data_IF_638828634204
#
_entry.id   IF_638828634204
#
_cell.length_a   1.000
_cell.length_b   1.000
_cell.length_c   1.000
_cell.angle_alpha   90.00
_cell.angle_beta   90.00
_cell.angle_gamma   90.00
#
_symmetry.space_group_name_H-M   'P 1'
#
loop_
_entity.id
_entity.type
_entity.pdbx_description
1 polymer ?
#
# COMPACT_ATOMS: atom_id res chain seq x y z
N UNK A 1 -15.23 41.88 -36.23
CA UNK A 1 -15.91 42.06 -34.99
C UNK A 1 -16.91 40.40 -34.65
N UNK A 2 -15.65 39.85 -34.71
CA UNK A 2 -16.44 38.31 -34.27
C UNK A 2 -15.13 37.20 -33.72
N UNK A 3 -13.83 37.87 -32.79
CA UNK A 3 -12.94 37.24 -32.74
C UNK A 3 -12.80 37.94 -31.08
N UNK A 4 -13.38 38.37 -30.47
CA UNK A 4 -13.04 39.16 -29.35
C UNK A 4 -14.53 38.48 -28.03
N UNK A 5 -14.97 37.69 -28.42
CA UNK A 5 -15.92 36.84 -27.65
C UNK A 5 -15.21 35.18 -27.51
N UNK A 6 -13.85 35.05 -27.50
CA UNK A 6 -13.85 33.59 -27.00
C UNK A 6 -12.67 34.30 -26.09
N UNK A 7 -11.75 35.05 -25.80
CA UNK A 7 -11.18 35.33 -24.92
C UNK A 7 -11.60 35.52 -23.33
N UNK A 8 -12.95 35.62 -23.02
CA UNK A 8 -14.11 36.09 -22.11
C UNK A 8 -14.12 34.74 -20.98
N UNK A 9 -14.08 33.42 -21.31
CA UNK A 9 -14.55 32.16 -20.88
C UNK A 9 -13.09 31.46 -19.75
N UNK A 10 -12.23 32.52 -20.04
CA UNK A 10 -10.89 31.71 -19.41
C UNK A 10 -9.99 32.38 -18.32
N UNK A 11 -10.84 33.35 -17.97
CA UNK A 11 -10.10 34.37 -16.41
C UNK A 11 -11.42 34.59 -15.37
N UNK A 12 -12.02 33.50 -14.99
CA UNK A 12 -12.85 34.28 -13.69
C UNK A 12 -12.52 32.90 -12.61
N UNK A 13 -11.38 32.11 -12.38
CA UNK A 13 -11.91 31.44 -11.26
C UNK A 13 -10.22 31.33 -10.62
N UNK A 14 -9.59 32.54 -10.13
CA UNK A 14 -8.85 33.08 -9.32
C UNK A 14 -8.69 34.17 -8.25
N UNK A 15 -8.84 33.96 -7.13
CA UNK A 15 -8.49 34.58 -6.11
C UNK A 15 -9.34 35.38 -5.53
N UNK A 16 -10.68 35.17 -4.37
CA UNK A 16 -10.60 35.57 -3.55
C UNK A 16 -9.81 34.72 -2.34
N UNK A 17 -8.88 35.31 -1.78
CA UNK A 17 -8.52 35.28 -0.22
C UNK A 17 -8.97 36.88 0.42
N UNK A 18 -9.51 36.11 2.01
CA UNK A 18 -9.67 37.00 2.82
C UNK A 18 -10.79 36.04 3.57
N UNK A 19 -10.34 35.63 4.81
CA UNK A 19 -10.61 35.84 6.16
C UNK A 19 -11.95 35.64 6.64
N UNK A 20 -11.98 34.11 6.77
CA UNK A 20 -13.10 33.68 7.80
C UNK A 20 -11.78 32.98 8.96
N UNK A 21 -11.49 34.00 9.72
CA UNK A 21 -10.96 33.00 11.12
C UNK A 21 -11.85 33.00 12.33
N UNK A 22 -12.72 31.37 11.75
CA UNK A 22 -13.13 30.49 12.69
C UNK A 22 -11.91 29.57 12.75
N UNK A 23 -11.81 29.64 14.26
CA UNK A 23 -10.75 28.32 14.49
C UNK A 23 -11.40 26.87 14.13
N UNK A 24 -11.01 26.73 12.82
CA UNK A 24 -11.25 25.47 11.85
C UNK A 24 -10.47 24.24 12.84
N UNK A 25 -11.41 23.68 13.56
CA UNK A 25 -10.74 22.16 14.30
C UNK A 25 -10.89 21.63 12.83
N UNK A 26 -9.70 21.73 12.31
CA UNK A 26 -9.60 20.18 11.71
C UNK A 26 -9.86 19.30 12.06
N UNK A 27 -10.73 18.43 11.85
CA UNK A 27 -11.04 17.06 12.52
C UNK A 27 -10.54 16.07 11.14
N UNK A 28 -9.30 15.79 11.07
CA UNK A 28 -8.41 15.03 10.45
C UNK A 28 -9.18 13.63 10.48
N UNK A 29 -9.80 13.04 9.73
CA UNK A 29 -9.34 11.32 9.63
C UNK A 29 -8.24 11.07 10.10
N UNK A 30 -8.55 9.63 10.84
CA UNK A 30 -7.46 8.58 11.79
C UNK A 30 -6.17 8.93 10.45
N UNK A 31 -5.98 8.93 9.20
CA UNK A 31 -4.69 9.18 8.47
C UNK A 31 -5.04 10.42 7.86
N UNK A 32 -3.47 11.06 8.34
CA UNK A 32 -4.11 12.48 7.88
C UNK A 32 -2.99 13.08 6.66
N UNK A 33 -2.39 12.15 5.98
CA UNK A 33 -1.47 12.44 5.32
C UNK A 33 -0.46 11.59 4.91
N UNK A 34 0.35 11.96 3.54
CA UNK A 34 1.32 10.64 3.02
C UNK A 34 2.99 10.79 3.91
N UNK A 35 3.19 9.44 4.71
CA UNK A 35 4.90 9.98 5.04
C UNK A 35 5.60 8.33 4.32
N UNK A 36 7.27 8.47 5.25
CA UNK A 36 7.89 7.42 4.88
C UNK A 36 8.21 7.34 6.73
N UNK A 37 8.19 6.21 6.91
CA UNK A 37 8.43 5.08 8.32
C UNK A 37 10.05 5.19 8.32
N UNK A 38 10.44 5.11 7.48
CA UNK A 38 12.07 5.45 7.24
C UNK A 38 12.64 6.67 7.18
N UNK A 39 11.80 7.84 8.12
CA UNK A 39 12.20 9.06 7.92
C UNK A 39 12.53 10.01 7.15
N UNK A 40 12.45 9.46 5.74
CA UNK A 40 12.56 10.31 4.80
C UNK A 40 11.40 11.33 4.33
N UNK A 41 11.56 12.29 3.80
CA UNK A 41 10.33 12.97 3.16
C UNK A 41 9.25 12.31 2.66
N UNK A 42 8.05 12.60 2.34
CA UNK A 42 7.26 13.23 3.60
C UNK A 42 7.22 12.83 4.92
N UNK A 43 7.43 14.16 5.99
CA UNK A 43 6.96 13.64 7.27
C UNK A 43 6.37 13.89 7.77
N UNK A 44 5.62 13.05 8.94
CA UNK A 44 4.20 13.49 10.16
C UNK A 44 4.50 14.96 10.59
N UNK A 45 3.65 15.70 10.57
CA UNK A 45 3.70 16.92 11.09
C UNK A 45 3.65 17.41 12.49
N UNK A 46 4.57 18.47 13.23
CA UNK A 46 4.74 18.06 14.12
C UNK A 46 4.58 19.52 14.84
N UNK A 47 3.55 20.45 13.87
CA UNK A 47 2.76 21.71 14.37
C UNK A 47 1.35 21.32 15.20
N UNK A 48 0.91 22.37 16.32
CA UNK A 48 -0.10 22.25 16.95
C UNK A 48 -0.22 21.57 18.23
N UNK A 49 0.66 21.07 18.76
CA UNK A 49 0.65 20.16 19.85
C UNK A 49 0.45 19.10 19.82
N UNK A 50 -0.26 18.25 18.85
CA UNK A 50 -0.54 16.78 18.50
C UNK A 50 0.74 16.16 17.93
N UNK A 51 0.83 14.59 18.25
CA UNK A 51 2.14 14.12 17.98
C UNK A 51 1.95 13.08 16.64
N UNK A 52 2.13 13.13 15.61
CA UNK A 52 1.48 12.37 14.53
C UNK A 52 2.83 11.24 14.84
N UNK A 53 2.88 9.70 14.48
CA UNK A 53 3.43 8.83 14.25
C UNK A 53 3.41 8.33 12.73
N UNK A 54 4.22 8.14 11.55
CA UNK A 54 4.49 7.38 10.41
C UNK A 54 3.97 6.11 10.77
N UNK A 55 3.07 5.64 10.44
CA UNK A 55 2.36 4.09 10.44
C UNK A 55 2.63 3.33 8.87
N UNK A 56 3.54 2.02 8.37
CA UNK A 56 3.66 1.71 7.75
C UNK A 56 1.76 1.05 7.39
N UNK A 57 1.47 1.12 5.55
CA UNK A 57 0.75 0.58 5.14
C UNK A 57 0.78 -0.48 4.45
N UNK A 58 1.59 -1.19 4.55
CA UNK A 58 2.48 -2.41 3.92
C UNK A 58 1.98 -3.72 4.43
N UNK A 59 1.37 -4.50 3.83
CA UNK A 59 1.60 -5.70 4.50
C UNK A 59 1.70 -6.84 4.20
N UNK A 60 3.08 -6.65 3.35
CA UNK A 60 3.96 -7.67 2.48
C UNK A 60 4.87 -8.65 3.82
N UNK A 61 5.01 -9.74 3.29
CA UNK A 61 5.47 -11.00 4.83
C UNK A 61 5.81 -11.71 4.21
N UNK A 62 6.97 -12.42 4.53
CA UNK A 62 7.74 -13.76 4.28
C UNK A 62 7.92 -14.91 5.17
N UNK A 63 7.36 -15.90 4.47
CA UNK A 63 7.92 -16.94 5.67
C UNK A 63 9.27 -17.46 5.20
N UNK A 64 10.21 -17.39 6.41
CA UNK A 64 11.89 -17.82 6.56
C UNK A 64 11.24 -19.71 6.38
N UNK A 65 10.78 -20.34 6.60
CA UNK A 65 10.19 -21.78 6.69
C UNK A 65 9.48 -22.13 5.53
N UNK A 66 9.22 -21.22 4.68
CA UNK A 66 8.53 -21.55 2.75
C UNK A 66 9.01 -20.48 1.93
N UNK A 67 9.97 -19.78 1.97
CA UNK A 67 9.70 -18.62 1.05
C UNK A 67 9.14 -18.60 -0.30
N UNK A 68 8.67 -19.82 -0.80
CA UNK A 68 7.58 -19.74 -1.87
C UNK A 68 6.28 -19.52 -1.58
N UNK A 69 5.94 -19.29 -0.35
CA UNK A 69 4.44 -18.89 0.00
C UNK A 69 3.91 -17.68 -0.04
N UNK A 70 3.03 -16.58 -0.43
CA UNK A 70 2.52 -15.85 0.07
C UNK A 70 2.48 -15.99 1.62
N UNK A 71 2.37 -15.39 2.09
CA UNK A 71 1.29 -15.43 3.57
C UNK A 71 1.22 -14.21 4.26
N UNK A 72 -0.07 -14.27 5.03
CA UNK A 72 -0.25 -12.95 5.98
C UNK A 72 0.76 -12.86 6.72
N UNK A 73 1.19 -11.56 7.53
CA UNK A 73 2.01 -11.27 8.58
C UNK A 73 1.44 -11.45 9.91
N UNK A 74 2.29 -11.90 10.94
CA UNK A 74 1.99 -12.03 11.98
C UNK A 74 2.68 -11.17 12.41
N UNK A 75 1.42 -10.37 13.38
CA UNK A 75 1.78 -9.45 14.06
C UNK A 75 1.90 -9.40 15.17
N UNK A 76 2.47 -8.83 16.52
CA UNK A 76 2.18 -9.37 17.91
C UNK A 76 0.74 -9.07 18.18
N UNK A 77 0.52 -10.54 19.19
CA UNK A 77 -0.83 -10.41 19.44
C UNK A 77 -2.15 -10.92 18.46
N UNK A 78 -1.69 -11.48 17.22
CA UNK A 78 -2.44 -11.63 16.48
C UNK A 78 -2.23 -12.43 14.85
N UNK A 79 -3.23 -13.03 14.29
CA UNK A 79 -3.13 -14.05 13.61
C UNK A 79 -1.70 -13.93 12.27
N UNK A 80 -1.66 -14.40 11.29
CA UNK A 80 -0.70 -14.58 10.41
C UNK A 80 0.47 -15.59 10.33
N UNK A 81 0.65 -15.61 9.54
CA UNK A 81 1.99 -16.72 9.71
C UNK A 81 3.40 -16.14 9.10
N UNK A 82 3.72 -14.87 8.33
CA UNK A 82 4.89 -14.76 8.12
C UNK A 82 5.58 -13.56 8.92
N UNK A 83 7.42 -13.47 8.84
CA UNK A 83 7.46 -12.11 9.43
C UNK A 83 6.97 -10.90 8.24
N UNK A 84 6.68 -9.51 8.68
CA UNK A 84 6.12 -8.59 8.45
C UNK A 84 7.58 -7.87 7.75
N UNK A 85 7.61 -7.01 6.31
CA UNK A 85 8.80 -7.07 5.83
C UNK A 85 9.11 -5.48 5.92
N UNK A 86 7.77 -4.57 5.99
CA UNK A 86 7.84 -3.27 6.08
C UNK A 86 6.91 -2.64 6.99
N UNK A 87 6.68 -3.40 8.07
CA UNK A 87 5.91 -3.16 8.82
C UNK A 87 6.14 -3.56 10.29
N UNK A 88 5.05 -3.30 11.19
CA UNK A 88 5.14 -4.23 12.93
C UNK A 88 6.61 -3.75 13.17
N UNK A 89 7.29 -4.79 13.69
CA UNK A 89 8.66 -4.92 13.96
C UNK A 89 10.10 -4.09 12.99
N UNK A 90 8.74 -4.04 11.44
CA UNK A 90 9.97 -3.27 10.62
C UNK A 90 9.14 -2.36 9.93
N UNK A 91 8.67 -1.53 10.54
CA UNK A 91 7.56 -0.28 10.42
C UNK A 91 8.90 0.86 9.44
N UNK A 92 10.32 0.76 10.35
CA UNK A 92 11.33 1.86 9.83
C UNK A 92 11.94 1.25 8.91
N UNK A 93 11.29 0.15 8.05
CA UNK A 93 11.75 -0.05 6.81
C UNK A 93 10.72 0.46 5.56
N UNK A 94 9.81 0.81 6.16
CA UNK A 94 9.12 1.38 4.80
C UNK A 94 9.02 2.79 4.26
N UNK A 95 9.06 2.80 2.72
CA UNK A 95 8.85 3.84 2.36
C UNK A 95 7.48 4.71 1.81
N UNK A 96 6.89 4.23 2.49
CA UNK A 96 5.06 4.35 2.11
C UNK A 96 4.44 4.60 3.44
N UNK A 97 3.68 4.99 4.00
CA UNK A 97 2.55 4.95 5.12
C UNK A 97 1.79 6.07 5.52
N UNK A 98 1.11 6.69 6.41
CA UNK A 98 0.20 7.61 6.57
C UNK A 98 0.43 8.05 8.34
N UNK A 99 0.46 9.12 8.15
CA UNK A 99 0.48 9.74 9.73
C UNK A 99 -0.98 9.42 10.80
N UNK A 100 -0.49 8.84 11.41
CA UNK A 100 -1.55 8.54 12.34
C UNK A 100 -1.40 9.33 13.62
N UNK A 101 -2.63 10.15 14.40
CA UNK A 101 -2.06 10.74 15.48
C UNK A 101 -1.62 9.53 16.63
N UNK A 102 -1.32 10.11 17.63
CA UNK A 102 -1.11 8.95 18.24
C UNK A 102 -2.24 8.72 19.51
N UNK A 103 -2.39 8.13 19.76
CA UNK A 103 -3.41 7.44 20.93
C UNK A 103 -5.14 7.57 20.21
N UNK A 104 -5.24 7.74 18.92
CA UNK A 104 -6.21 7.75 18.14
C UNK A 104 -7.13 6.48 17.24
N UNK A 105 -5.77 5.57 17.29
CA UNK A 105 -6.53 3.94 17.10
C UNK A 105 -6.96 3.38 18.24
N UNK A 106 -8.04 2.77 18.56
CA UNK A 106 -8.73 1.39 19.57
C UNK A 106 -7.56 0.73 19.77
N UNK A 107 -6.89 0.69 20.85
CA UNK A 107 -6.56 -0.85 21.12
C UNK A 107 -6.53 -1.54 20.41
N UNK A 108 -8.04 -2.19 20.60
CA UNK A 108 -8.10 -3.51 19.84
C UNK A 108 -7.61 -3.62 18.45
N UNK A 109 -7.79 -2.11 17.53
CA UNK A 109 -6.99 -2.02 16.59
C UNK A 109 -6.00 -0.85 16.08
N UNK A 110 -4.88 -1.48 16.85
CA UNK A 110 -3.32 -0.72 17.11
C UNK A 110 -3.21 -2.04 17.23
N UNK A 111 -1.47 -2.10 16.60
CA UNK A 111 -0.03 -2.94 16.85
C UNK A 111 0.16 -2.68 17.69
N UNK A 112 1.06 -3.94 18.38
CA UNK A 112 1.45 -4.05 19.80
C UNK A 112 2.87 -4.03 19.26
N UNK A 113 3.24 -3.80 17.99
CA UNK A 113 4.83 -4.06 17.77
C UNK A 113 6.01 -2.74 18.04
N UNK A 114 7.25 -3.60 18.18
CA UNK A 114 8.15 -2.02 19.21
C UNK A 114 8.61 -1.09 18.12
N UNK A 115 8.42 -1.07 17.22
CA UNK A 115 8.50 -0.05 16.30
C UNK A 115 7.36 0.63 15.44
N UNK A 116 5.88 0.20 15.85
CA UNK A 116 4.90 0.40 15.03
C UNK A 116 3.57 0.13 16.00
N UNK A 117 3.86 0.55 17.81
CA UNK A 117 3.19 0.63 18.61
C UNK A 117 1.87 1.53 18.64
N UNK A 118 0.72 1.57 18.19
CA UNK A 118 -0.49 2.37 18.14
C UNK A 118 -0.83 2.76 16.82
N UNK A 119 0.11 2.59 16.01
CA UNK A 119 -0.31 2.28 14.39
C UNK A 119 -1.48 1.19 14.36
N UNK A 120 -2.40 1.37 13.47
CA UNK A 120 -3.53 0.43 13.08
C UNK A 120 -2.98 -0.54 12.35
N UNK A 121 -3.42 -1.52 11.69
CA UNK A 121 -3.36 -2.80 11.53
C UNK A 121 -3.06 -3.08 9.86
N UNK A 122 -1.57 -3.02 9.14
CA UNK A 122 -1.72 -3.02 7.31
C UNK A 122 -2.52 -4.43 6.97
N UNK A 123 -3.28 -4.22 5.75
CA UNK A 123 -3.69 -5.77 5.49
C UNK A 123 -3.66 -5.12 3.78
N UNK A 124 -4.19 -6.32 3.12
CA UNK A 124 -3.74 -6.18 1.59
C UNK A 124 -5.21 -6.39 1.12
N UNK A 125 -6.06 -5.20 0.67
CA UNK A 125 -7.42 -5.61 0.25
C UNK A 125 -7.55 -6.31 -0.71
N UNK A 126 -6.84 -6.86 -1.12
CA UNK A 126 -7.06 -8.32 -2.62
C UNK A 126 -6.81 -9.52 -1.51
N UNK A 127 -6.88 -9.82 -0.60
CA UNK A 127 -7.16 -10.85 0.35
C UNK A 127 -7.96 -11.30 0.39
N UNK A 128 -7.99 -13.08 0.83
CA UNK A 128 -9.41 -13.16 1.24
C UNK A 128 -9.68 -13.35 2.27
N UNK A 129 -11.29 -12.94 2.54
CA UNK A 129 -12.09 -12.70 3.41
C UNK A 129 -11.59 -13.43 4.40
N UNK A 130 -11.29 -14.84 4.74
CA UNK A 130 -10.57 -15.35 6.01
C UNK A 130 -9.30 -14.76 6.27
N UNK A 131 -8.39 -14.07 5.23
CA UNK A 131 -7.30 -13.55 5.74
C UNK A 131 -7.01 -12.45 6.27
N UNK A 132 -8.21 -11.43 5.73
CA UNK A 132 -8.79 -10.04 6.23
C UNK A 132 -9.24 -10.26 7.43
N UNK A 133 -10.18 -11.18 7.71
CA UNK A 133 -10.57 -11.41 9.34
C UNK A 133 -9.37 -12.28 10.16
N UNK A 134 -8.27 -12.88 10.22
CA UNK A 134 -7.17 -13.62 10.61
C UNK A 134 -6.32 -12.21 10.81
N UNK A 135 -6.08 -11.57 10.24
CA UNK A 135 -5.08 -10.43 10.41
C UNK A 135 -5.70 -9.34 10.95
N UNK A 136 -7.09 -8.89 10.56
CA UNK A 136 -8.05 -7.15 10.86
C UNK A 136 -8.70 -7.82 12.20
N UNK A 137 -9.33 -8.78 12.13
CA UNK A 137 -9.99 -9.55 13.31
C UNK A 137 -11.47 -9.45 12.45
N UNK A 138 -12.71 -10.31 13.32
CA UNK A 138 -14.00 -10.28 12.64
C UNK A 138 -14.40 -8.54 12.91
N UNK A 139 -15.45 -8.10 11.97
CA UNK A 139 -15.89 -7.42 11.81
C UNK A 139 -15.30 -6.15 11.34
N UNK A 140 -14.00 -6.27 10.60
CA UNK A 140 -13.50 -5.26 10.39
C UNK A 140 -13.44 -4.90 8.58
N UNK A 141 -13.15 -4.00 7.82
CA UNK A 141 -12.79 -4.56 6.57
C UNK A 141 -11.21 -3.82 6.56
N UNK A 142 -10.34 -4.20 4.80
CA UNK A 142 -9.45 -4.27 4.49
C UNK A 142 -9.34 -3.09 3.64
N UNK A 143 -8.96 -1.50 3.82
CA UNK A 143 -9.61 -0.21 3.23
C UNK A 143 -7.75 -0.11 2.45
N UNK A 144 -7.76 0.34 1.18
CA UNK A 144 -6.44 0.73 0.29
C UNK A 144 -6.36 2.18 0.85
N UNK A 145 -5.17 2.38 1.22
CA UNK A 145 -4.72 3.72 1.66
C UNK A 145 -4.65 5.03 0.55
N UNK A 146 -4.01 4.49 -0.54
CA UNK A 146 -3.48 5.04 -1.86
C UNK A 146 -4.33 4.98 -3.12
N UNK A 147 -4.73 5.86 -3.70
CA UNK A 147 -5.07 5.45 -5.42
C UNK A 147 -4.16 4.90 -5.93
N UNK A 148 -4.44 3.82 -6.98
CA UNK A 148 -3.34 3.54 -7.98
C UNK A 148 -3.06 4.80 -9.21
N UNK A 149 -2.15 5.05 -9.80
CA UNK A 149 -1.81 5.69 -11.01
C UNK A 149 -1.56 4.64 -12.03
N UNK A 150 -1.74 5.20 -13.09
CA UNK A 150 -1.08 4.32 -14.59
C UNK A 150 0.27 4.30 -14.44
N UNK A 151 1.04 4.67 -14.19
CA UNK A 151 2.57 4.22 -14.18
C UNK A 151 2.54 3.03 -13.10
N UNK A 152 1.40 2.73 -12.47
CA UNK A 152 1.85 1.33 -11.66
C UNK A 152 0.99 0.51 -12.35
N UNK A 153 0.59 0.35 -13.54
CA UNK A 153 -0.24 -0.56 -14.15
C UNK A 153 0.76 -1.54 -15.78
N UNK A 154 0.88 -2.39 -15.34
CA UNK A 154 1.26 -3.17 -16.05
C UNK A 154 0.45 -4.37 -17.43
N UNK A 155 0.48 -4.70 -18.71
CA UNK A 155 -0.67 -5.23 -19.68
C UNK A 155 -0.02 -6.70 -19.46
N UNK A 156 -0.77 -7.47 -18.88
CA UNK A 156 -0.81 -8.44 -18.52
C UNK A 156 -1.43 -9.54 -19.89
N UNK A 157 -1.34 -10.24 -20.70
CA UNK A 157 -1.30 -11.13 -22.13
C UNK A 157 -2.28 -12.03 -21.48
N UNK A 158 -2.31 -12.49 -19.97
CA UNK A 158 -2.90 -13.92 -19.33
C UNK A 158 -3.95 -13.57 -18.67
N UNK A 159 -4.66 -12.47 -18.60
CA UNK A 159 -5.63 -12.14 -18.18
C UNK A 159 -6.46 -11.53 -19.35
N UNK A 160 -7.76 -11.49 -19.01
CA UNK A 160 -9.07 -11.27 -19.76
C UNK A 160 -9.18 -12.31 -21.03
N UNK A 161 -9.69 -11.84 -22.00
CA UNK A 161 -10.31 -12.41 -23.36
C UNK A 161 -10.07 -12.16 -24.66
N UNK A 162 -9.23 -10.91 -24.34
CA UNK A 162 -8.69 -10.80 -26.02
C UNK A 162 -7.13 -9.80 -25.81
N UNK A 163 -6.21 -10.70 -25.74
CA UNK A 163 -4.85 -9.54 -25.75
C UNK A 163 -4.33 -8.99 -24.72
N UNK A 164 -4.77 -9.42 -23.28
CA UNK A 164 -4.63 -9.13 -21.99
C UNK A 164 -5.40 -8.00 -21.59
N UNK A 165 -5.31 -7.53 -20.12
CA UNK A 165 -5.79 -6.48 -19.28
C UNK A 165 -4.63 -5.64 -18.36
N UNK A 166 -4.87 -4.67 -18.73
CA UNK A 166 -3.83 -3.74 -17.50
C UNK A 166 -4.60 -4.35 -16.19
N UNK A 167 -3.49 -4.81 -15.23
CA UNK A 167 -3.86 -4.70 -13.84
C UNK A 167 -2.21 -3.90 -12.96
N UNK A 168 -2.90 -4.01 -11.77
CA UNK A 168 -1.49 -3.13 -10.46
C UNK A 168 -0.72 -4.86 -11.05
N UNK A 169 0.88 -4.17 -11.11
CA UNK A 169 2.07 -4.19 -11.17
C UNK A 169 2.57 -5.24 -9.47
N UNK A 170 3.07 -6.04 -9.51
CA UNK A 170 3.49 -6.80 -8.57
C UNK A 170 4.73 -7.46 -8.75
N UNK A 171 5.49 -7.85 -7.57
CA UNK A 171 6.80 -8.52 -7.54
C UNK A 171 7.42 -9.48 -8.72
N UNK A 172 6.17 -9.99 -8.89
CA UNK A 172 6.06 -11.56 -9.95
C UNK A 172 6.60 -10.66 -11.69
N UNK A 173 6.33 -9.14 -11.83
CA UNK A 173 6.35 -9.02 -13.26
C UNK A 173 7.59 -8.51 -13.05
N UNK A 174 8.56 -8.66 -12.03
CA UNK A 174 10.15 -8.13 -11.97
C UNK A 174 10.86 -9.32 -12.70
N UNK A 175 11.94 -8.41 -13.94
CA UNK A 175 12.82 -9.30 -14.57
C UNK A 175 13.77 -9.86 -14.01
N UNK A 176 13.58 -11.34 -14.10
CA UNK A 176 14.46 -12.38 -13.44
C UNK A 176 14.15 -13.47 -12.43
N UNK A 177 12.97 -12.71 -12.04
CA UNK A 177 11.53 -13.72 -10.92
C UNK A 177 10.80 -14.54 -11.98
N UNK A 178 10.59 -14.67 -12.85
CA UNK A 178 10.00 -15.77 -13.92
C UNK A 178 8.41 -16.06 -13.54
N UNK A 179 8.11 -14.57 -13.81
CA UNK A 179 6.26 -14.04 -14.08
C UNK A 179 6.35 -13.11 -15.48
N UNK A 180 5.70 -12.38 -15.71
CA UNK A 180 5.61 -11.40 -16.72
C UNK A 180 6.71 -10.62 -16.87
N UNK A 181 8.00 -10.63 -16.01
CA UNK A 181 9.29 -9.56 -16.68
C UNK A 181 8.92 -8.33 -17.56
N UNK A 182 7.77 -7.47 -16.50
CA UNK A 182 7.40 -6.17 -17.36
C UNK A 182 8.27 -4.87 -16.55
N UNK A 183 8.60 -5.46 -15.63
CA UNK A 183 9.24 -3.95 -14.79
C UNK A 183 10.74 -4.55 -14.45
N UNK A 184 11.29 -3.33 -13.87
CA UNK A 184 12.90 -3.44 -13.20
C UNK A 184 13.04 -3.45 -12.30
N UNK A 185 11.44 -2.63 -11.77
CA UNK A 185 11.10 -2.34 -10.57
C UNK A 185 12.41 -0.93 -10.19
N UNK A 186 12.52 -0.47 -10.83
CA UNK A 186 13.68 0.91 -10.92
C UNK A 186 12.63 2.38 -10.43
N UNK A 187 13.45 2.90 -9.63
CA UNK A 187 12.91 3.32 -8.51
C UNK A 187 11.91 4.80 -9.05
N UNK A 188 11.59 5.05 -10.11
CA UNK A 188 10.77 5.71 -10.33
C UNK A 188 9.43 5.09 -11.48
N UNK A 189 9.82 3.86 -11.33
CA UNK A 189 9.26 3.27 -12.59
C UNK A 189 7.93 3.17 -12.32
N UNK A 190 7.14 3.29 -11.21
CA UNK A 190 6.05 3.03 -10.76
C UNK A 190 5.29 4.49 -9.56
N UNK A 191 4.36 4.78 -9.38
CA UNK A 191 4.38 6.22 -8.39
C UNK A 191 3.86 5.86 -7.07
N UNK A 192 3.53 4.15 -6.94
CA UNK A 192 3.23 3.75 -5.53
C UNK A 192 3.73 2.38 -5.00
N UNK A 193 4.70 2.19 -5.98
CA UNK A 193 5.66 0.77 -5.75
C UNK A 193 6.01 1.10 -4.01
N UNK A 194 5.64 -0.37 -3.47
CA UNK A 194 6.45 -0.69 -2.37
C UNK A 194 8.15 -0.99 -2.53
N UNK A 195 8.76 0.36 -2.08
CA UNK A 195 10.34 -0.28 -1.88
C UNK A 195 11.29 0.17 -3.35
N UNK A 196 10.92 1.36 -3.68
CA UNK A 196 11.48 2.26 -4.80
C UNK A 196 12.75 1.14 -5.16
N UNK A 197 13.05 0.68 -5.91
CA UNK A 197 14.58 -0.26 -6.24
C UNK A 197 14.81 -0.91 -5.65
N UNK A 198 14.27 -1.50 -4.82
CA UNK A 198 14.59 -2.92 -3.76
C UNK A 198 15.40 -2.80 -2.96
N UNK A 199 15.34 -1.57 -2.33
CA UNK A 199 16.42 -1.32 -1.23
C UNK A 199 16.57 -1.61 0.08
N UNK A 200 15.04 -1.29 0.44
CA UNK A 200 14.48 -2.49 1.85
C UNK A 200 14.50 -3.32 1.79
N UNK A 201 14.04 -4.14 0.89
CA UNK A 201 14.18 -5.91 0.61
C UNK A 201 15.75 -6.14 1.28
N UNK A 202 16.99 -5.42 0.74
CA UNK A 202 18.24 -5.79 0.57
C UNK A 202 18.39 -5.86 2.12
N UNK A 203 17.77 -4.52 2.67
CA UNK A 203 17.93 -3.95 4.70
C UNK A 203 17.73 -5.30 4.68
N UNK A 204 16.40 -5.56 4.56
CA UNK A 204 15.55 -7.16 5.66
C UNK A 204 16.19 -8.03 5.45
N UNK A 205 16.46 -8.53 4.36
CA UNK A 205 17.91 -9.83 4.37
C UNK A 205 19.26 -9.75 5.02
N UNK A 206 19.94 -8.44 4.80
CA UNK A 206 21.72 -8.05 5.22
C UNK A 206 20.95 -8.38 6.89
N UNK A 207 19.69 -7.69 7.53
CA UNK A 207 19.21 -7.65 8.66
C UNK A 207 18.96 -9.06 9.77
N UNK A 208 18.54 -10.25 8.73
CA UNK A 208 18.76 -11.74 8.95
C UNK A 208 19.92 -12.66 9.57
N UNK A 209 19.65 -13.06 10.92
CA UNK A 209 20.67 -13.40 11.50
C UNK A 209 21.75 -14.88 9.63
N UNK A 210 22.60 -15.03 9.75
CA UNK A 210 23.48 -16.12 8.94
C UNK A 210 22.71 -17.38 9.32
N UNK A 211 22.97 -17.57 10.55
CA UNK A 211 22.76 -18.61 11.61
C UNK A 211 21.22 -18.85 11.61
N UNK A 212 20.20 -18.46 11.56
CA UNK A 212 18.91 -18.24 11.11
C UNK A 212 19.04 -19.04 9.49
N UNK A 213 19.23 -18.52 8.66
CA UNK A 213 19.18 -18.85 7.10
C UNK A 213 19.89 -20.08 7.03
N UNK A 214 20.98 -20.43 7.44
CA UNK A 214 21.60 -22.03 7.43
C UNK A 214 21.01 -23.22 7.93
N UNK A 215 20.35 -22.61 9.02
CA UNK A 215 19.27 -23.67 10.14
C UNK A 215 18.21 -24.28 8.95
N UNK A 216 17.69 -22.99 7.96
CA UNK A 216 16.32 -23.33 6.76
C UNK A 216 16.99 -23.81 5.40
N UNK A 217 18.35 -24.14 5.45
CA UNK A 217 19.53 -24.22 4.50
C UNK A 217 18.58 -23.08 3.04
N UNK A 218 18.61 -21.93 3.25
CA UNK A 218 18.24 -20.96 2.59
C UNK A 218 19.23 -19.99 1.89
N UNK A 219 19.55 -19.46 1.03
CA UNK A 219 20.84 -18.26 0.65
C UNK A 219 20.20 -16.78 0.62
N UNK A 220 20.72 -16.24 0.97
CA UNK A 220 20.18 -14.72 1.22
C UNK A 220 19.68 -14.49 -0.32
N UNK A 221 20.86 -14.84 -1.19
CA UNK A 221 19.68 -14.67 -2.72
C UNK A 221 18.24 -14.39 -2.60
N UNK A 222 18.42 -16.23 -2.42
CA UNK A 222 17.18 -16.39 -2.38
C UNK A 222 15.69 -16.23 -1.86
N UNK A 223 16.11 -15.57 -0.56
CA UNK A 223 15.24 -14.74 0.27
C UNK A 223 15.55 -12.99 -0.38
N UNK A 224 16.16 -12.54 -1.29
CA UNK A 224 15.92 -11.45 -1.39
C UNK A 224 15.19 -12.10 -2.43
N UNK A 225 15.20 -12.65 -3.66
CA UNK A 225 14.44 -12.82 -4.49
C UNK A 225 12.98 -12.92 -4.22
N UNK A 226 12.60 -13.77 -2.96
CA UNK A 226 11.58 -14.41 -2.43
C UNK A 226 10.60 -12.90 -1.72
N UNK A 227 11.68 -11.71 -1.19
CA UNK A 227 11.38 -10.75 -0.83
C UNK A 227 10.77 -9.52 -1.88
N UNK A 228 11.14 -9.58 -3.13
CA UNK A 228 11.04 -8.90 -4.15
C UNK A 228 9.55 -9.60 -4.89
N UNK A 229 9.28 -10.51 -4.92
CA UNK A 229 7.86 -11.22 -5.34
C UNK A 229 6.86 -10.46 -4.67
N UNK A 230 7.11 -10.06 -3.33
CA UNK A 230 6.25 -9.57 -2.14
C UNK A 230 5.66 -8.37 -2.51
N UNK A 231 6.91 -7.80 -3.05
CA UNK A 231 6.48 -6.11 -3.49
C UNK A 231 5.27 -5.99 -4.32
N UNK A 232 4.51 -4.99 -4.01
CA UNK A 232 3.47 -4.71 -5.06
C UNK A 232 2.99 -2.67 -5.32
N UNK A 233 1.96 -2.59 -5.99
CA UNK A 233 1.97 -0.99 -5.71
C UNK A 233 0.70 -1.03 -4.60
N UNK A 234 -0.29 0.09 -4.71
CA UNK A 234 -0.89 0.79 -3.67
C UNK A 234 -2.23 -0.44 -3.73
N UNK A 235 -2.21 -1.55 -4.38
CA UNK A 235 -3.67 -2.10 -4.63
C UNK A 235 -3.91 -3.13 -3.49
N UNK A 236 -2.83 -3.24 -2.83
CA UNK A 236 -2.49 -4.23 -1.81
C UNK A 236 -1.71 -3.80 -0.22
N UNK A 237 -1.93 -2.39 -0.47
CA UNK A 237 -2.02 -2.20 0.58
C UNK A 237 -2.93 -1.62 1.22
N UNK A 238 -2.88 -1.04 2.71
CA UNK A 238 -4.39 -0.84 2.73
C UNK A 238 -4.02 -0.84 4.83
N UNK A 239 -5.44 0.10 5.41
CA UNK A 239 -5.67 -0.76 6.98
C UNK A 239 -6.56 -1.17 7.05
N UNK A 240 -6.84 -2.17 8.43
CA UNK A 240 -7.76 -2.82 8.85
C UNK A 240 -8.51 -1.23 9.38
N UNK A 241 -9.69 -1.19 9.33
CA UNK A 241 -10.83 -0.13 9.49
C UNK A 241 -11.81 -1.33 9.87
N UNK A 242 -12.21 -1.08 11.20
CA UNK A 242 -12.98 -1.63 12.52
C UNK A 242 -13.55 -0.97 13.38
N UNK A 243 -15.43 -0.71 13.43
CA UNK A 243 -15.85 0.67 14.07
C UNK A 243 -17.15 0.52 13.75
N UNK A 244 -18.32 0.86 14.69
CA UNK A 244 -19.53 1.11 14.43
C UNK A 244 -19.66 2.53 13.20
N UNK A 245 -19.28 1.73 11.78
CA UNK A 245 -20.10 3.46 11.00
C UNK A 245 -18.85 3.21 9.88
N UNK A 246 -17.76 2.22 9.78
CA UNK A 246 -17.12 2.42 8.54
C UNK A 246 -17.51 0.98 7.99
N UNK A 247 -18.51 0.95 6.73
CA UNK A 247 -19.22 0.29 5.98
C UNK A 247 -18.64 -0.39 4.49
N UNK A 248 -17.57 0.62 4.06
CA UNK A 248 -17.15 0.52 3.65
C UNK A 248 -15.85 1.45 3.25
N UNK A 249 -14.94 0.68 2.26
CA UNK A 249 -13.98 1.78 1.65
C UNK A 249 -14.30 2.76 0.44
N UNK A 250 -13.32 3.41 0.50
CA UNK A 250 -13.89 5.21 -0.34
C UNK A 250 -12.57 4.60 -1.74
N UNK A 251 -12.13 3.69 -1.92
CA UNK A 251 -11.45 2.96 -3.33
C UNK A 251 -11.91 1.95 -3.95
N UNK A 252 -13.29 1.28 -2.57
CA UNK A 252 -14.09 -0.04 -3.26
C UNK A 252 -15.62 0.42 -3.24
N UNK A 253 -15.90 1.35 -3.85
CA UNK A 253 -17.08 1.78 -4.04
C UNK A 253 -17.62 1.16 -5.28
N UNK A 254 -19.05 0.87 -5.94
CA UNK A 254 -19.45 0.57 -6.95
C UNK A 254 -19.09 0.74 -8.04
N UNK A 255 -18.67 1.70 -8.46
CA UNK A 255 -18.78 3.07 -9.35
C UNK A 255 -17.19 3.59 -9.05
N UNK A 256 -16.24 3.45 -8.61
CA UNK A 256 -14.76 3.77 -8.43
C UNK A 256 -14.37 2.80 -9.33
N UNK A 257 -13.54 3.52 -10.43
CA UNK A 257 -12.71 2.52 -11.23
C UNK A 257 -11.33 2.99 -11.19
N UNK A 258 -10.20 1.98 -10.49
CA UNK A 258 -8.80 2.45 -10.37
C UNK A 258 -8.09 2.93 -11.90
N UNK A 259 -6.49 3.23 -12.16
CA UNK A 259 -6.27 3.80 -13.22
C UNK A 259 -6.19 2.65 -14.26
N UNK A 260 -5.37 1.15 -13.87
CA UNK A 260 -5.48 0.29 -14.32
C UNK A 260 -6.85 -0.41 -15.03
N UNK A 261 -8.49 -0.21 -14.44
CA UNK A 261 -9.42 -0.48 -15.05
C UNK A 261 -9.84 0.96 -15.99
N UNK A 262 -9.22 1.72 -16.16
CA UNK A 262 -9.80 2.98 -16.35
C UNK A 262 -8.63 2.74 -17.94
N UNK A 263 -7.51 2.27 -17.72
CA UNK A 263 -6.88 1.96 -19.17
C UNK A 263 -7.44 0.82 -19.96
N UNK A 264 -8.02 -0.25 -19.16
CA UNK A 264 -8.90 -0.99 -20.00
C UNK A 264 -10.24 -0.61 -20.57
N UNK A 265 -10.88 0.03 -20.12
CA UNK A 265 -12.06 1.09 -20.58
C UNK A 265 -11.91 1.97 -21.98
N UNK A 266 -10.43 2.30 -21.93
CA UNK A 266 -10.19 3.42 -22.76
C UNK A 266 -9.47 2.43 -24.23
N UNK A 267 -8.71 1.85 -23.80
CA UNK A 267 -8.76 0.85 -25.24
C UNK A 267 -9.49 0.02 -25.28
N UNK A 268 -10.81 -0.11 -24.44
CA UNK A 268 -12.02 -1.10 -24.93
C UNK A 268 -11.69 -2.87 -24.80
N UNK A 269 -10.92 -3.01 -24.18
CA UNK A 269 -10.03 -4.11 -23.69
C UNK A 269 -11.69 -4.98 -22.82
N UNK A 270 -11.69 -6.01 -22.74
CA UNK A 270 -12.71 -7.11 -22.42
C UNK A 270 -12.54 -8.10 -21.53
N UNK A 271 -13.09 -8.26 -20.82
CA UNK A 271 -13.02 -9.68 -19.54
C UNK A 271 -11.80 -9.65 -18.35
N UNK A 272 -11.68 -8.07 -18.66
CA UNK A 272 -10.67 -7.85 -17.59
C UNK A 272 -11.12 -7.41 -15.96
N UNK A 273 -12.09 -8.41 -15.04
CA UNK A 273 -13.15 -8.11 -14.08
C UNK A 273 -12.29 -8.91 -12.85
N UNK A 274 -11.90 -8.12 -12.12
CA UNK A 274 -10.89 -8.73 -10.75
C UNK A 274 -10.77 -10.32 -10.66
N UNK A 275 -9.10 -10.22 -11.55
CA UNK A 275 -8.89 -11.43 -11.04
C UNK A 275 -8.13 -11.40 -9.81
N UNK A 276 -8.11 -12.43 -8.89
CA UNK A 276 -7.85 -13.26 -7.38
C UNK A 276 -6.66 -12.73 -7.33
N UNK A 277 -5.56 -12.08 -7.07
CA UNK A 277 -3.96 -12.18 -7.04
C UNK A 277 -3.75 -12.92 -6.04
N UNK A 278 -3.09 -13.76 -5.83
CA UNK A 278 -2.80 -14.83 -5.01
C UNK A 278 -1.50 -14.29 -3.77
#
# INVERSE_FOLDING_TARGET
MRLLNILLAHAAVFGIAAAVSSSCVVNYPTTAFRCSPAGDAPNCPTAGGDNYQCCSDDPAALDLDDITLFVTPRYTGRGGQGTPLFSGGNNTLSRSGMCVKEGSVPVQGALADINAQGCPVPCNPTWSNSDITSVCGSGTICCETVEIEPEDCVLDPAVGTAGGCWRPVNGGDIVGLGGLEATDWGGSDHATHQDPSGINCKVFVDGLPPDVLASKGLDAQDVLRACYRRLTVANARGFCLGGAGVNACPLAQPGYRDACEQMNDFEGRTGCQDVEFP
#
